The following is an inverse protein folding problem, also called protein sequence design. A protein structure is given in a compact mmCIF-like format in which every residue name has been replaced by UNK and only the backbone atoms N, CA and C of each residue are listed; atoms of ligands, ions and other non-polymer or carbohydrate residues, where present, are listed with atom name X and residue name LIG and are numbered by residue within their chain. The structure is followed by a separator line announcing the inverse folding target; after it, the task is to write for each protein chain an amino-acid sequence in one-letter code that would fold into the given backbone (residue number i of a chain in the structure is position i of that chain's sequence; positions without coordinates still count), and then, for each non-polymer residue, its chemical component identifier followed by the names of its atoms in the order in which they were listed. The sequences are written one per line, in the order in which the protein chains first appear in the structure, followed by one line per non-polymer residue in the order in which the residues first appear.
data_IF_558121428051
#
_entry.id   IF_558121428051
#
_cell.length_a   1.000
_cell.length_b   1.000
_cell.length_c   1.000
_cell.angle_alpha   90.00
_cell.angle_beta   90.00
_cell.angle_gamma   90.00
#
_symmetry.space_group_name_H-M   'P 1'
#
loop_
_entity.id
_entity.type
_entity.pdbx_description
1 polymer ?
#
# COMPACT_ATOMS: atom_id res chain seq x y z
N UNK A 1 1.81 27.62 18.51
CA UNK A 1 1.64 26.27 19.19
C UNK A 1 2.27 25.98 20.02
N UNK A 2 3.54 25.22 18.70
CA UNK A 2 4.78 24.16 19.66
C UNK A 2 5.21 25.34 20.89
N UNK A 3 5.92 26.66 20.83
CA UNK A 3 6.10 27.51 21.39
C UNK A 3 5.54 27.51 22.84
N UNK A 4 4.24 26.92 22.93
CA UNK A 4 3.31 27.37 24.24
C UNK A 4 2.72 25.81 24.71
N UNK A 5 3.53 24.97 24.62
CA UNK A 5 3.77 23.40 25.17
C UNK A 5 4.66 23.21 25.99
N UNK A 6 4.25 22.57 27.22
CA UNK A 6 5.04 21.99 28.25
C UNK A 6 5.73 20.70 27.80
N UNK A 7 6.42 20.19 26.82
CA UNK A 7 6.62 19.15 26.11
C UNK A 7 7.12 19.30 24.94
N UNK A 8 8.08 19.22 24.45
CA UNK A 8 7.98 19.37 22.37
C UNK A 8 9.05 18.43 22.45
N UNK A 9 8.74 17.23 21.90
CA UNK A 9 9.79 16.03 21.01
C UNK A 9 10.16 16.58 19.76
N UNK A 10 11.36 16.96 19.54
CA UNK A 10 11.55 17.38 18.53
C UNK A 10 12.95 16.20 17.48
N UNK A 11 12.73 15.51 16.93
CA UNK A 11 13.51 14.28 16.28
C UNK A 11 13.42 14.05 14.99
N UNK A 12 14.44 13.37 14.61
CA UNK A 12 15.19 13.04 13.24
C UNK A 12 14.96 11.41 13.15
N UNK A 13 14.17 11.00 12.75
CA UNK A 13 13.88 9.01 12.06
C UNK A 13 13.99 9.09 10.88
N UNK A 14 15.03 7.76 10.64
CA UNK A 14 15.41 7.66 9.62
C UNK A 14 14.90 6.45 8.78
N UNK A 15 14.26 6.17 7.63
CA UNK A 15 13.83 4.83 7.26
C UNK A 15 14.76 4.38 5.89
N UNK A 16 15.01 2.87 5.61
CA UNK A 16 16.19 2.50 4.72
C UNK A 16 15.44 2.24 3.58
N UNK A 17 16.16 1.98 2.77
CA UNK A 17 15.17 1.46 1.10
C UNK A 17 15.25 0.02 1.59
N UNK A 18 14.06 -0.62 1.35
CA UNK A 18 14.38 -2.26 1.29
C UNK A 18 13.04 -2.62 0.46
N UNK A 19 13.35 -3.93 -0.29
CA UNK A 19 12.91 -4.55 -0.93
C UNK A 19 11.83 -5.76 -0.33
N UNK A 20 10.64 -5.56 -1.53
CA UNK A 20 9.57 -6.39 -1.04
C UNK A 20 9.91 -8.12 -0.61
N UNK A 21 10.75 -8.71 -1.02
CA UNK A 21 11.10 -9.74 -0.80
C UNK A 21 9.62 -10.79 -1.10
N UNK A 22 9.10 -10.75 -2.07
CA UNK A 22 7.71 -11.38 -2.78
C UNK A 22 8.54 -12.98 -2.46
N UNK A 23 7.90 -14.01 -2.54
CA UNK A 23 8.09 -15.44 -2.98
C UNK A 23 8.25 -16.01 -4.19
N UNK A 24 7.60 -15.27 -5.27
CA UNK A 24 8.08 -15.50 -6.75
C UNK A 24 8.51 -14.59 -6.95
N UNK A 25 9.51 -14.39 -7.53
CA UNK A 25 10.28 -13.29 -8.27
C UNK A 25 9.77 -13.18 -9.27
N UNK A 26 10.08 -11.96 -10.01
CA UNK A 26 9.92 -11.54 -11.29
C UNK A 26 10.33 -12.41 -12.35
N UNK A 27 9.24 -12.43 -13.32
CA UNK A 27 9.18 -13.52 -14.70
C UNK A 27 8.19 -12.84 -15.38
N UNK A 28 8.46 -12.75 -16.86
CA UNK A 28 7.58 -12.69 -17.90
C UNK A 28 7.51 -13.79 -19.03
N UNK A 29 6.82 -14.04 -19.55
CA UNK A 29 6.96 -15.40 -20.95
C UNK A 29 6.32 -14.51 -22.26
N UNK A 30 7.01 -14.31 -23.21
CA UNK A 30 5.94 -14.04 -24.38
C UNK A 30 6.05 -14.64 -25.57
N UNK A 31 5.12 -14.43 -26.02
CA UNK A 31 4.97 -15.08 -27.26
C UNK A 31 3.85 -14.40 -28.81
N UNK A 32 4.20 -14.75 -29.87
CA UNK A 32 3.20 -14.45 -31.14
C UNK A 32 2.06 -15.25 -31.09
N UNK A 33 1.00 -14.50 -31.09
CA UNK A 33 -0.19 -15.15 -31.66
C UNK A 33 -0.52 -15.36 -32.96
N UNK A 34 -1.54 -16.22 -33.66
CA UNK A 34 -1.94 -16.53 -34.80
C UNK A 34 -2.51 -15.41 -35.65
N UNK A 35 -2.59 -14.28 -34.78
CA UNK A 35 -3.04 -12.88 -35.71
C UNK A 35 -1.11 -12.02 -35.50
N UNK A 36 -0.38 -12.47 -35.19
CA UNK A 36 0.42 -11.48 -35.38
C UNK A 36 0.72 -10.73 -34.00
N UNK A 37 -0.50 -10.66 -32.83
CA UNK A 37 0.01 -9.93 -31.53
C UNK A 37 0.94 -10.34 -30.78
N UNK A 38 1.73 -9.51 -30.21
CA UNK A 38 2.39 -10.20 -28.98
C UNK A 38 1.41 -10.43 -27.66
N UNK A 39 1.67 -11.74 -27.23
CA UNK A 39 1.23 -11.99 -25.99
C UNK A 39 2.24 -11.89 -25.15
N UNK A 40 1.59 -11.48 -23.71
CA UNK A 40 2.92 -11.05 -22.50
C UNK A 40 1.90 -11.81 -21.57
N UNK A 41 2.66 -13.14 -20.70
CA UNK A 41 2.08 -13.63 -19.76
C UNK A 41 3.20 -13.07 -18.75
N UNK A 42 2.67 -12.52 -17.36
CA UNK A 42 3.25 -11.79 -16.66
C UNK A 42 3.30 -12.04 -15.27
N UNK A 43 4.17 -12.37 -14.23
CA UNK A 43 3.64 -11.89 -13.11
C UNK A 43 3.51 -10.62 -12.28
N UNK A 44 2.34 -9.49 -12.95
CA UNK A 44 2.16 -8.20 -12.84
C UNK A 44 1.30 -7.96 -12.25
N UNK A 45 0.52 -6.85 -10.94
CA UNK A 45 0.24 -6.32 -10.67
C UNK A 45 -0.77 -5.57 -11.72
N UNK A 46 -0.44 -5.24 -12.95
CA UNK A 46 -0.48 -4.00 -13.86
C UNK A 46 -1.02 -4.12 -14.85
N UNK A 47 -1.29 -5.13 -15.47
CA UNK A 47 -1.72 -5.81 -16.58
C UNK A 47 -1.60 -4.64 -17.95
N UNK A 48 -3.07 -3.70 -17.54
CA UNK A 48 -3.54 -2.64 -18.17
C UNK A 48 -1.85 -1.73 -18.47
N UNK A 49 -1.53 -1.00 -17.23
CA UNK A 49 -0.37 -0.64 -17.56
C UNK A 49 0.80 -1.19 -18.27
N UNK A 50 1.47 -2.48 -18.12
CA UNK A 50 2.19 -2.88 -18.66
C UNK A 50 2.18 -2.80 -19.93
N UNK A 51 1.15 -2.99 -20.86
CA UNK A 51 0.83 -2.89 -21.99
C UNK A 51 0.75 -1.87 -22.74
N UNK A 52 0.38 -0.47 -21.94
CA UNK A 52 0.87 0.91 -22.03
C UNK A 52 2.36 1.08 -22.16
N UNK A 53 3.38 0.76 -21.20
CA UNK A 53 4.59 0.24 -21.26
C UNK A 53 5.35 0.12 -22.55
N UNK A 54 4.71 -1.05 -22.61
CA UNK A 54 5.28 -2.43 -23.76
C UNK A 54 5.05 -1.46 -25.05
N UNK A 55 3.45 -1.18 -25.40
CA UNK A 55 3.04 -0.41 -26.89
C UNK A 55 3.95 0.91 -26.99
N UNK A 56 4.42 1.46 -25.60
CA UNK A 56 4.90 3.02 -25.88
C UNK A 56 6.87 2.55 -26.45
N UNK A 57 7.15 1.47 -25.38
CA UNK A 57 8.47 0.80 -25.86
C UNK A 57 8.99 0.29 -27.46
N UNK A 58 8.06 -0.12 -27.46
CA UNK A 58 8.22 -0.83 -28.59
C UNK A 58 7.38 -0.47 -30.30
N UNK A 59 7.17 0.90 -29.66
CA UNK A 59 6.29 1.57 -30.40
C UNK A 59 5.03 0.96 -31.61
N UNK A 60 4.52 0.41 -30.99
CA UNK A 60 3.27 -0.22 -31.35
C UNK A 60 1.81 -0.38 -30.75
N UNK A 61 1.25 -0.54 -32.04
CA UNK A 61 -0.39 0.12 -31.01
C UNK A 61 -0.57 -0.95 -30.00
N UNK A 62 -1.49 -0.30 -29.13
CA UNK A 62 -2.31 -1.35 -27.83
C UNK A 62 -2.85 -2.41 -28.61
N UNK A 63 -3.58 -2.48 -29.28
CA UNK A 63 -4.20 -3.76 -29.90
C UNK A 63 -3.26 -4.90 -30.23
N UNK A 64 -2.58 -4.61 -30.61
CA UNK A 64 -1.21 -5.33 -31.29
C UNK A 64 -0.49 -6.19 -29.66
N UNK A 65 -1.27 -6.02 -28.77
CA UNK A 65 -0.70 -6.64 -27.52
C UNK A 65 -1.71 -7.06 -26.46
N UNK A 66 -1.23 -7.95 -26.02
CA UNK A 66 -2.11 -8.89 -25.04
C UNK A 66 -1.20 -9.05 -23.40
N UNK A 67 -1.50 -8.44 -22.41
CA UNK A 67 -1.21 -8.57 -21.59
C UNK A 67 -2.13 -9.46 -20.26
N UNK A 68 -1.61 -10.73 -20.06
CA UNK A 68 -2.06 -11.37 -18.96
C UNK A 68 -1.49 -11.86 -17.55
N UNK A 69 -1.97 -11.72 -16.48
CA UNK A 69 -1.48 -12.75 -15.38
C UNK A 69 -1.69 -14.10 -15.45
N UNK A 70 -0.55 -14.78 -14.45
CA UNK A 70 -1.25 -16.16 -13.91
C UNK A 70 -1.55 -15.80 -12.50
N UNK A 71 -1.32 -16.70 -12.14
CA UNK A 71 -1.55 -16.63 -10.81
C UNK A 71 -0.65 -16.05 -10.20
N UNK A 72 -0.24 -15.14 -8.69
CA UNK A 72 0.65 -14.37 -8.50
C UNK A 72 1.16 -14.55 -7.18
N UNK A 73 2.57 -15.29 -7.36
CA UNK A 73 2.83 -15.53 -5.55
C UNK A 73 3.46 -14.35 -4.88
N UNK A 74 2.89 -13.32 -4.18
CA UNK A 74 2.90 -12.18 -4.05
C UNK A 74 3.40 -10.87 -4.57
N UNK A 75 3.32 -9.70 -4.20
CA UNK A 75 3.95 -8.47 -5.37
C UNK A 75 3.65 -7.35 -4.27
N UNK A 76 3.14 -6.96 -3.26
CA UNK A 76 3.32 -6.48 -2.03
C UNK A 76 4.03 -4.90 -2.56
N UNK A 77 3.34 -4.55 -4.10
CA UNK A 77 3.72 -3.33 -4.89
C UNK A 77 5.09 -3.19 -5.84
N UNK A 78 5.48 -4.37 -5.74
CA UNK A 78 7.16 -5.05 -6.05
C UNK A 78 6.53 -4.77 -7.66
N UNK A 79 5.42 -5.70 -8.26
CA UNK A 79 4.98 -5.96 -9.23
C UNK A 79 4.03 -4.75 -10.39
N UNK A 80 3.71 -3.47 -9.44
CA UNK A 80 3.26 -2.20 -9.92
C UNK A 80 4.05 -1.20 -10.75
N UNK A 81 5.08 -1.56 -11.13
CA UNK A 81 5.46 -1.28 -12.63
C UNK A 81 6.27 -2.09 -13.06
N UNK A 82 6.41 -2.37 -14.60
CA UNK A 82 7.15 -3.02 -15.57
C UNK A 82 8.53 -3.04 -14.71
N UNK A 83 9.17 -4.18 -15.06
CA UNK A 83 10.55 -4.57 -14.46
C UNK A 83 11.20 -5.29 -15.22
N UNK A 84 10.50 -6.48 -15.63
CA UNK A 84 11.26 -7.51 -16.63
C UNK A 84 10.62 -7.45 -18.21
N UNK A 85 9.66 -6.99 -17.91
CA UNK A 85 8.31 -7.19 -19.03
C UNK A 85 9.10 -6.85 -20.30
N UNK A 86 9.94 -5.59 -20.38
CA UNK A 86 10.50 -5.13 -21.94
C UNK A 86 11.09 -6.04 -22.38
N UNK A 87 11.94 -6.77 -21.72
CA UNK A 87 13.08 -8.17 -22.48
C UNK A 87 12.54 -8.43 -22.96
N UNK A 88 11.80 -9.44 -22.57
CA UNK A 88 11.14 -10.84 -23.52
C UNK A 88 10.36 -10.19 -24.28
N UNK A 89 9.65 -9.29 -24.13
CA UNK A 89 8.77 -8.74 -24.97
C UNK A 89 9.56 -7.76 -26.50
N UNK A 90 10.95 -7.30 -26.28
CA UNK A 90 11.41 -6.81 -27.18
C UNK A 90 12.06 -8.11 -28.28
N UNK A 91 12.32 -8.64 -27.55
CA UNK A 91 13.33 -10.03 -28.00
C UNK A 91 12.28 -10.68 -29.12
N UNK A 92 10.94 -11.32 -28.28
CA UNK A 92 9.67 -12.03 -29.07
C UNK A 92 9.29 -11.23 -30.32
N UNK A 93 9.34 -10.00 -29.85
CA UNK A 93 8.58 -8.85 -31.23
C UNK A 93 10.01 -8.63 -32.13
N UNK A 94 11.26 -8.62 -32.02
CA UNK A 94 12.08 -8.56 -33.47
C UNK A 94 12.22 -9.97 -33.92
N UNK A 95 12.30 -11.35 -33.42
CA UNK A 95 12.63 -12.84 -33.51
C UNK A 95 11.16 -13.11 -34.08
N UNK A 96 10.09 -12.81 -33.69
CA UNK A 96 9.20 -13.72 -33.64
C UNK A 96 8.80 -14.93 -33.35
N UNK A 97 10.26 -15.33 -32.47
CA UNK A 97 10.29 -16.49 -31.17
C UNK A 97 9.55 -16.36 -30.01
N UNK A 98 9.45 -17.32 -29.45
CA UNK A 98 8.79 -16.99 -28.15
C UNK A 98 10.35 -17.05 -26.75
N UNK A 99 10.29 -16.08 -26.29
CA UNK A 99 11.20 -15.89 -25.20
C UNK A 99 10.59 -15.64 -23.76
N UNK A 100 11.51 -15.78 -22.73
CA UNK A 100 11.13 -15.64 -21.34
C UNK A 100 12.12 -15.53 -20.48
N UNK A 101 11.82 -14.55 -19.35
CA UNK A 101 12.56 -14.30 -18.21
C UNK A 101 12.10 -14.43 -17.14
N UNK A 102 12.96 -15.12 -15.94
CA UNK A 102 13.05 -15.37 -15.02
C UNK A 102 14.01 -14.97 -13.99
N UNK A 103 13.83 -13.75 -13.22
CA UNK A 103 15.28 -13.41 -12.02
C UNK A 103 15.76 -14.42 -11.29
N UNK A 104 16.42 -14.75 -10.98
CA UNK A 104 17.02 -15.04 -9.35
C UNK A 104 16.34 -14.26 -8.28
N UNK A 105 16.66 -14.11 -7.25
CA UNK A 105 16.34 -13.58 -5.88
C UNK A 105 17.05 -12.98 -5.89
N UNK A 106 18.50 -12.97 -6.28
CA UNK A 106 19.47 -11.59 -6.15
C UNK A 106 19.02 -10.58 -7.39
N UNK A 107 19.04 -10.97 -8.68
CA UNK A 107 18.42 -10.04 -9.44
C UNK A 107 17.26 -8.93 -9.21
N UNK A 108 16.08 -9.73 -8.36
CA UNK A 108 14.78 -9.27 -8.06
C UNK A 108 15.58 -8.53 -6.86
N UNK A 109 16.20 -8.73 -6.22
CA UNK A 109 16.57 -7.36 -5.54
C UNK A 109 17.48 -6.26 -5.50
N UNK A 110 17.87 -6.57 -6.68
CA UNK A 110 18.86 -5.42 -6.94
C UNK A 110 18.57 -4.47 -8.28
N UNK A 111 17.68 -5.49 -9.23
CA UNK A 111 17.03 -4.77 -10.23
C UNK A 111 15.78 -4.56 -10.14
N UNK A 112 15.13 -4.20 -8.83
CA UNK A 112 13.88 -3.77 -8.82
C UNK A 112 13.46 -2.14 -7.81
N UNK A 113 11.89 -2.15 -8.10
CA UNK A 113 11.75 -0.90 -7.13
C UNK A 113 11.95 -0.96 -5.93
N UNK A 114 12.61 -0.81 -4.77
CA UNK A 114 12.07 -0.85 -3.04
C UNK A 114 11.44 -0.01 -2.41
N UNK A 115 11.49 0.09 -1.16
CA UNK A 115 10.55 1.17 -0.47
C UNK A 115 11.16 2.52 -0.88
N UNK A 116 10.83 3.61 -0.78
CA UNK A 116 11.31 4.65 -0.36
C UNK A 116 12.29 4.81 0.88
N UNK A 117 13.53 5.80 0.79
CA UNK A 117 13.86 5.94 1.52
C UNK A 117 13.68 7.04 2.40
N UNK A 118 13.94 7.30 3.06
CA UNK A 118 12.82 8.58 3.84
C UNK A 118 13.75 9.28 5.56
N UNK A 119 13.82 10.50 5.47
CA UNK A 119 14.11 11.35 6.50
C UNK A 119 12.93 11.91 6.86
N UNK A 120 12.54 11.57 8.19
CA UNK A 120 11.23 12.61 8.59
C UNK A 120 11.17 13.21 10.30
N UNK A 121 11.14 14.65 10.07
CA UNK A 121 11.36 15.27 10.98
C UNK A 121 10.54 15.71 11.89
N UNK A 122 9.74 15.33 12.82
CA UNK A 122 8.82 15.17 14.14
C UNK A 122 8.98 16.70 14.75
N UNK A 123 8.14 17.44 15.03
CA UNK A 123 8.31 18.08 16.20
C UNK A 123 6.43 18.16 16.84
N UNK A 124 6.31 17.53 17.78
CA UNK A 124 5.06 16.93 18.41
C UNK A 124 4.97 17.82 20.43
N UNK A 125 3.97 18.74 19.96
CA UNK A 125 4.01 19.46 21.40
C UNK A 125 2.83 19.17 22.00
N UNK A 126 3.04 18.74 23.07
CA UNK A 126 1.58 18.53 24.45
C UNK A 126 1.83 19.32 25.72
N UNK A 127 0.70 19.22 26.01
CA UNK A 127 0.42 19.53 27.67
C UNK A 127 1.12 18.83 28.55
N UNK A 128 1.45 19.11 30.11
CA UNK A 128 1.63 17.93 30.99
C UNK A 128 0.65 17.06 31.08
N UNK A 129 -0.61 17.15 30.89
CA UNK A 129 -1.15 15.98 31.01
C UNK A 129 -1.79 14.61 29.66
N UNK A 130 -0.59 15.11 28.64
CA UNK A 130 -0.47 14.33 27.62
C UNK A 130 -1.62 14.86 26.80
N UNK A 131 -2.07 16.03 26.36
CA UNK A 131 -3.10 16.26 25.31
C UNK A 131 -2.27 17.14 24.20
N UNK A 132 -1.61 16.11 23.26
CA UNK A 132 -1.23 16.84 22.02
C UNK A 132 -2.00 17.72 21.06
N UNK A 133 -1.14 18.96 21.54
CA UNK A 133 -1.60 20.45 20.92
C UNK A 133 -0.81 20.58 19.34
N UNK A 134 -0.17 20.51 18.96
CA UNK A 134 0.86 20.87 17.78
C UNK A 134 1.76 19.42 17.18
N UNK A 135 1.24 19.14 16.19
CA UNK A 135 2.27 18.39 15.24
C UNK A 135 2.71 18.85 14.16
N UNK A 136 3.84 18.91 13.36
CA UNK A 136 4.83 19.45 12.74
C UNK A 136 5.96 18.24 11.82
N UNK A 137 5.44 17.91 11.08
CA UNK A 137 6.33 16.63 9.79
C UNK A 137 6.98 17.25 8.91
N UNK A 138 7.82 17.01 8.82
CA UNK A 138 8.64 17.37 7.64
C UNK A 138 9.38 15.94 7.13
N UNK A 139 9.33 15.43 5.82
CA UNK A 139 9.51 14.40 5.55
C UNK A 139 10.72 14.75 3.89
N UNK A 140 11.64 14.04 3.88
CA UNK A 140 12.70 14.11 3.23
C UNK A 140 12.33 12.75 2.45
N UNK A 141 12.12 12.50 1.02
CA UNK A 141 12.04 11.10 0.49
C UNK A 141 13.13 11.15 -0.94
N UNK A 142 13.79 10.48 -0.66
CA UNK A 142 14.91 9.47 -2.03
C UNK A 142 14.08 8.66 -2.72
N UNK A 143 13.87 9.37 -4.05
CA UNK A 143 13.29 8.58 -5.07
C UNK A 143 14.00 7.82 -5.82
N UNK A 144 15.41 8.06 -6.06
CA UNK A 144 16.00 7.08 -6.93
C UNK A 144 16.30 7.77 -8.24
N UNK A 145 16.60 7.13 -9.15
CA UNK A 145 16.93 7.46 -10.34
C UNK A 145 15.54 8.29 -11.40
N UNK A 146 14.60 7.81 -11.01
CA UNK A 146 13.46 7.85 -11.87
C UNK A 146 12.21 8.32 -11.38
N UNK A 147 12.01 8.51 -10.24
CA UNK A 147 10.71 9.12 -9.56
C UNK A 147 9.18 8.63 -9.63
N UNK A 148 9.61 7.42 -9.85
CA UNK A 148 8.44 6.27 -9.77
C UNK A 148 7.50 6.46 -7.95
N UNK A 149 6.15 6.94 -8.21
CA UNK A 149 5.28 6.89 -7.44
C UNK A 149 6.43 7.63 -5.63
N UNK A 150 7.13 8.47 -6.26
CA UNK A 150 7.71 9.98 -5.63
C UNK A 150 6.97 10.47 -4.50
N UNK A 151 5.95 11.34 -5.42
CA UNK A 151 5.06 12.51 -4.79
C UNK A 151 3.28 11.78 -3.68
N UNK A 152 2.98 10.41 -4.13
CA UNK A 152 2.25 9.93 -3.69
C UNK A 152 2.62 9.60 -2.55
N UNK A 153 4.08 8.80 -2.69
CA UNK A 153 4.42 8.27 -1.34
C UNK A 153 4.86 8.78 -0.44
N UNK A 154 5.78 9.98 -0.59
CA UNK A 154 5.97 11.22 0.39
C UNK A 154 4.63 11.73 0.84
N UNK A 155 3.17 11.82 0.27
CA UNK A 155 2.58 12.59 0.41
C UNK A 155 1.92 12.03 1.14
N UNK A 156 2.11 10.74 1.31
CA UNK A 156 0.94 9.47 2.44
C UNK A 156 2.07 9.48 4.08
N UNK A 157 3.14 9.81 4.10
CA UNK A 157 3.75 9.79 5.04
C UNK A 157 3.03 10.71 6.50
N UNK A 158 2.63 11.72 5.98
CA UNK A 158 1.49 12.55 6.88
C UNK A 158 0.66 12.50 6.46
N UNK A 159 -0.16 12.41 5.14
CA UNK A 159 -2.00 11.99 5.42
C UNK A 159 -2.28 10.55 5.97
N UNK A 160 -1.52 9.81 6.26
CA UNK A 160 -1.86 8.68 7.19
C UNK A 160 -1.27 8.46 8.35
N UNK A 161 -0.54 9.49 8.91
CA UNK A 161 0.10 9.71 10.45
C UNK A 161 -0.42 10.60 11.08
N UNK A 162 -0.44 11.81 10.67
CA UNK A 162 -0.88 13.19 11.37
C UNK A 162 -2.46 12.55 11.93
N UNK A 163 -3.25 12.41 11.19
CA UNK A 163 -5.04 12.71 11.28
C UNK A 163 -5.08 11.26 12.23
N UNK A 164 -4.52 10.38 12.62
CA UNK A 164 -4.79 9.37 14.09
C UNK A 164 -5.04 9.88 15.51
N UNK A 165 -4.18 11.64 15.27
CA UNK A 165 -4.14 12.26 16.59
C UNK A 165 -4.68 13.77 16.43
N UNK A 166 -6.38 13.86 15.42
CA UNK A 166 -6.79 14.68 14.96
C UNK A 166 -7.39 15.82 15.59
N UNK A 167 -7.45 15.89 17.03
CA UNK A 167 -7.97 16.59 18.29
C UNK A 167 -6.93 17.74 18.05
N UNK A 168 -5.94 17.37 17.71
CA UNK A 168 -4.31 18.57 17.80
C UNK A 168 -5.31 19.91 17.64
N UNK A 169 -4.88 20.92 18.23
CA UNK A 169 -5.11 22.61 17.24
C UNK A 169 -4.11 23.36 16.20
N UNK A 170 -2.96 22.53 16.09
CA UNK A 170 -2.09 22.50 14.86
C UNK A 170 -1.35 21.50 14.19
N UNK A 171 -1.61 21.29 12.79
CA UNK A 171 -0.86 20.57 12.13
C UNK A 171 -0.41 21.32 11.00
N UNK A 172 1.06 20.94 10.47
CA UNK A 172 1.71 21.03 9.75
C UNK A 172 2.33 19.90 8.87
N UNK A 173 2.23 19.90 7.46
CA UNK A 173 3.42 18.62 6.50
C UNK A 173 3.33 19.38 5.23
N UNK A 174 5.22 19.13 5.31
CA UNK A 174 5.75 19.24 4.05
C UNK A 174 6.09 18.50 3.91
N UNK A 175 6.60 18.19 2.96
CA UNK A 175 7.47 17.13 1.94
C UNK A 175 8.09 17.78 0.85
N UNK A 176 9.56 16.87 0.75
CA UNK A 176 10.23 16.97 -0.36
C UNK A 176 10.85 15.49 -0.87
N UNK A 177 10.94 15.52 -2.18
CA UNK A 177 11.02 14.23 -3.15
C UNK A 177 12.14 14.22 -4.28
N UNK A 178 13.41 13.87 -4.19
CA UNK A 178 14.94 13.98 -4.63
C UNK A 178 15.43 13.25 -5.14
N UNK A 179 15.40 13.49 -6.30
CA UNK A 179 16.35 12.38 -7.55
C UNK A 179 17.68 12.04 -6.76
N UNK A 180 18.25 10.87 -6.92
CA UNK A 180 19.46 10.39 -6.89
C UNK A 180 20.00 9.59 -7.64
N UNK A 181 20.74 8.44 -7.96
CA UNK A 181 21.92 8.03 -8.68
C UNK A 181 21.55 6.62 -7.77
N UNK A 182 20.79 6.35 -6.87
CA UNK A 182 20.41 5.07 -6.25
C UNK A 182 19.29 4.11 -7.11
N UNK A 183 19.06 3.67 -7.07
CA UNK A 183 18.00 2.87 -7.41
C UNK A 183 16.65 3.29 -7.56
N UNK A 184 15.78 3.19 -8.42
CA UNK A 184 14.73 3.93 -8.62
C UNK A 184 13.69 3.03 -7.12
N UNK A 185 13.58 3.80 -6.50
CA UNK A 185 12.44 3.57 -5.47
C UNK A 185 10.95 3.38 -6.05
N UNK A 186 9.89 2.28 -5.48
CA UNK A 186 8.63 2.34 -6.76
C UNK A 186 7.43 2.13 -5.24
N UNK A 187 6.83 1.19 -5.47
CA UNK A 187 5.25 1.10 -4.41
C UNK A 187 5.87 -0.23 -4.19
N UNK A 188 5.55 -0.10 -2.29
CA UNK A 188 6.31 -0.88 -1.52
C UNK A 188 4.47 -0.64 -0.47
N UNK A 189 4.28 -1.85 0.23
CA UNK A 189 2.61 -1.90 0.87
C UNK A 189 2.80 -0.96 1.83
N UNK A 190 1.69 0.03 1.45
CA UNK A 190 1.33 1.21 2.62
C UNK A 190 2.17 2.14 2.35
N UNK A 191 2.54 2.59 0.75
CA UNK A 191 3.62 3.51 0.42
C UNK A 191 4.44 4.32 1.57
N UNK A 192 4.05 5.53 1.78
CA UNK A 192 4.97 5.77 2.64
C UNK A 192 4.24 6.24 4.28
N UNK A 193 3.00 5.74 4.22
CA UNK A 193 2.13 5.96 5.32
C UNK A 193 2.93 5.19 6.21
N UNK A 194 3.45 3.86 5.91
CA UNK A 194 4.19 3.24 7.01
C UNK A 194 5.89 3.35 7.85
N UNK A 195 6.14 4.37 7.07
CA UNK A 195 7.49 5.63 7.22
C UNK A 195 7.19 6.31 8.57
N UNK A 196 5.62 7.31 7.69
CA UNK A 196 5.20 8.13 8.47
C UNK A 196 4.72 7.91 9.88
N UNK A 197 4.08 6.98 9.77
CA UNK A 197 3.41 6.09 11.07
C UNK A 197 4.38 5.90 11.90
N UNK A 198 5.85 4.77 11.76
CA UNK A 198 6.73 5.30 12.16
C UNK A 198 7.22 5.97 12.97
N UNK A 199 7.70 7.16 12.69
CA UNK A 199 8.04 8.43 13.01
C UNK A 199 7.30 8.89 14.36
N UNK A 200 5.76 8.94 13.69
CA UNK A 200 4.84 9.86 14.86
C UNK A 200 4.69 8.93 15.74
N UNK A 201 4.38 7.43 15.89
CA UNK A 201 4.23 6.63 16.49
C UNK A 201 5.77 6.50 17.69
N UNK A 202 6.58 6.66 17.33
CA UNK A 202 7.74 6.56 17.55
C UNK A 202 7.83 8.15 18.77
N UNK A 203 7.18 9.47 18.16
CA UNK A 203 7.35 10.49 18.74
C UNK A 203 6.59 10.45 19.76
N UNK A 204 5.00 9.69 19.87
CA UNK A 204 4.25 9.34 20.66
C UNK A 204 4.97 8.83 21.89
N UNK A 205 5.55 7.84 21.59
CA UNK A 205 6.19 6.85 22.57
C UNK A 205 7.14 7.81 23.03
N UNK A 206 8.33 8.55 22.84
CA UNK A 206 9.07 9.32 23.50
C UNK A 206 8.20 10.69 24.22
N UNK A 207 7.31 11.13 23.76
CA UNK A 207 6.26 12.30 24.26
C UNK A 207 6.03 11.45 25.49
N UNK A 208 5.53 10.26 25.73
CA UNK A 208 4.89 9.45 26.94
C UNK A 208 6.21 9.22 27.86
N UNK A 209 7.20 8.74 27.55
CA UNK A 209 8.44 8.38 28.48
C UNK A 209 8.36 9.76 29.03
N UNK A 210 8.62 11.05 28.49
CA UNK A 210 9.16 12.17 28.85
C UNK A 210 8.22 12.86 30.13
N UNK A 211 7.05 12.92 29.40
CA UNK A 211 5.77 12.65 30.41
C UNK A 211 5.85 12.06 31.76
N UNK A 212 6.25 10.96 31.48
CA UNK A 212 5.86 9.47 32.39
C UNK A 212 4.46 9.30 32.63
N UNK A 213 4.38 8.95 31.75
CA UNK A 213 2.43 8.84 31.10
C UNK A 213 2.56 7.15 30.10
N UNK A 214 1.73 6.44 30.20
CA UNK A 214 1.15 5.42 30.17
C UNK A 214 1.30 5.70 28.18
N UNK A 215 1.88 5.27 27.50
CA UNK A 215 1.83 5.51 26.11
C UNK A 215 0.44 4.56 25.66
N UNK A 216 -0.37 3.87 26.50
CA UNK A 216 -1.42 3.42 25.92
C UNK A 216 -2.93 4.41 26.19
N UNK A 217 -2.60 5.14 27.65
CA UNK A 217 -2.98 6.62 28.14
C UNK A 217 -2.78 7.75 27.06
N UNK A 218 -2.12 8.24 26.71
CA UNK A 218 -1.87 9.32 25.75
C UNK A 218 -2.73 8.94 24.67
N UNK A 219 -2.50 7.67 24.33
CA UNK A 219 -3.19 7.51 22.80
C UNK A 219 -4.64 7.54 23.32
N UNK A 220 -5.51 6.84 24.05
CA UNK A 220 -6.72 7.17 24.39
C UNK A 220 -7.00 8.48 24.93
N UNK A 221 -6.25 9.60 24.70
CA UNK A 221 -6.74 11.12 25.15
C UNK A 221 -6.60 11.47 23.82
N UNK A 222 -5.81 11.38 22.89
CA UNK A 222 -5.18 12.17 21.61
C UNK A 222 -5.98 11.27 20.76
N UNK A 223 -6.68 10.17 20.55
CA UNK A 223 -6.90 9.72 19.02
C UNK A 223 -8.61 9.90 18.75
N UNK A 224 -8.80 10.05 17.32
CA UNK A 224 -9.92 10.27 16.73
C UNK A 224 -10.78 9.33 17.46
N UNK A 225 -12.04 9.45 17.18
CA UNK A 225 -13.51 8.72 17.22
C UNK A 225 -14.08 8.59 16.00
N UNK A 226 -15.51 7.94 16.01
CA UNK A 226 -16.50 8.24 15.25
C UNK A 226 -17.24 9.25 15.35
N UNK A 227 -17.39 9.80 14.46
CA UNK A 227 -17.90 11.18 14.12
C UNK A 227 -17.26 12.43 14.55
N UNK A 228 -15.93 12.31 14.85
CA UNK A 228 -15.06 13.47 14.69
C UNK A 228 -14.50 13.99 13.40
N UNK A 229 -14.48 15.37 12.63
CA UNK A 229 -14.05 15.49 11.94
C UNK A 229 -12.12 16.02 12.04
N UNK A 230 -11.98 15.51 11.13
CA UNK A 230 -10.57 14.88 11.10
C UNK A 230 -10.00 16.04 10.10
N UNK A 231 -9.12 17.45 10.46
CA UNK A 231 -8.81 18.84 9.61
C UNK A 231 -7.50 18.57 8.78
N UNK A 232 -6.81 17.32 9.34
CA UNK A 232 -5.57 16.81 8.96
C UNK A 232 -5.72 16.38 7.66
N UNK A 233 -6.76 15.70 7.62
CA UNK A 233 -7.59 14.86 6.59
C UNK A 233 -8.21 15.16 5.41
N UNK A 234 -8.13 16.09 5.06
CA UNK A 234 -9.62 17.00 4.23
C UNK A 234 -10.64 17.46 5.12
N UNK A 235 -10.46 17.80 5.93
CA UNK A 235 -11.60 17.98 6.73
C UNK A 235 -12.56 17.17 6.88
N UNK A 236 -12.69 15.84 6.56
CA UNK A 236 -13.67 14.71 6.45
C UNK A 236 -14.33 14.03 8.00
N UNK A 237 -15.06 14.04 7.97
CA UNK A 237 -16.11 13.03 9.34
C UNK A 237 -15.60 11.85 9.08
N UNK A 238 -15.14 11.47 10.33
CA UNK A 238 -14.66 9.71 10.32
C UNK A 238 -16.34 8.86 10.71
N UNK A 239 -16.66 8.69 9.92
CA UNK A 239 -18.24 7.96 9.88
C UNK A 239 -17.87 6.92 10.03
N UNK A 240 -16.61 6.49 10.35
CA UNK A 240 -16.35 4.74 10.66
C UNK A 240 -15.32 4.55 11.77
N UNK A 241 -15.36 4.14 13.00
CA UNK A 241 -14.11 4.30 13.94
C UNK A 241 -14.18 3.08 14.58
N UNK A 242 -13.26 2.24 14.90
CA UNK A 242 -13.04 1.37 16.08
C UNK A 242 -11.46 1.33 16.87
N UNK A 243 -11.08 2.72 16.67
CA UNK A 243 -9.80 2.73 16.51
C UNK A 243 -9.26 2.52 18.53
N UNK A 244 -10.24 3.29 19.24
CA UNK A 244 -10.37 3.33 20.57
C UNK A 244 -10.27 1.47 21.28
N UNK A 245 -11.58 1.35 20.41
CA UNK A 245 -11.87 -0.55 20.56
C UNK A 245 -10.16 -1.25 20.66
N UNK A 246 -9.89 -1.18 19.15
CA UNK A 246 -8.98 -1.76 18.98
C UNK A 246 -7.37 -1.88 19.47
N UNK A 247 -7.55 -0.49 20.48
CA UNK A 247 -6.42 -0.30 21.44
C UNK A 247 -6.75 -0.85 22.51
N UNK A 248 -7.33 -1.03 23.16
CA UNK A 248 -8.55 -1.78 24.44
C UNK A 248 -8.29 -2.96 24.16
N UNK A 249 -8.56 -3.73 23.00
CA UNK A 249 -8.10 -5.00 22.95
C UNK A 249 -7.03 -5.72 22.86
N UNK A 250 -6.05 -4.62 22.25
CA UNK A 250 -4.61 -5.30 21.87
C UNK A 250 -4.18 -4.93 23.71
N UNK A 251 -4.43 -3.97 24.51
CA UNK A 251 -4.16 -3.61 25.81
C UNK A 251 -4.21 -4.62 26.29
N UNK A 252 -5.44 -5.52 26.43
CA UNK A 252 -6.29 -6.00 27.59
C UNK A 252 -5.45 -7.85 27.01
N UNK A 253 -5.52 -8.25 25.91
CA UNK A 253 -4.67 -9.73 25.05
C UNK A 253 -3.70 -9.73 25.58
N UNK A 254 -2.62 -8.76 25.29
CA UNK A 254 -0.56 -8.72 25.63
C UNK A 254 -1.02 -8.77 27.20
N UNK A 255 -1.91 -8.40 27.63
CA UNK A 255 -1.71 -7.91 29.31
C UNK A 255 -0.68 -7.13 29.65
N UNK A 256 -1.15 -6.01 29.14
CA UNK A 256 0.02 -5.05 28.96
C UNK A 256 -0.01 -4.12 30.54
N UNK A 257 -0.62 -4.34 31.10
CA UNK A 257 -0.46 -3.28 33.01
C UNK A 257 0.36 -4.43 33.50
N UNK A 258 0.52 -5.97 33.14
CA UNK A 258 1.56 -6.89 34.16
C UNK A 258 3.11 -7.23 33.44
N UNK A 259 3.04 -6.29 32.14
CA UNK A 259 4.21 -6.20 31.13
C UNK A 259 4.64 -5.02 30.68
N UNK A 260 4.08 -4.19 30.85
CA UNK A 260 4.87 -3.05 30.66
C UNK A 260 5.51 -1.90 31.62
N UNK A 261 6.59 -1.30 31.86
CA UNK A 261 7.30 -1.59 30.49
C UNK A 261 8.58 -2.52 30.37
N UNK A 262 8.80 -3.50 31.08
CA UNK A 262 9.74 -4.07 31.00
C UNK A 262 10.05 -5.15 32.29
N UNK A 263 9.58 -5.95 31.62
CA UNK A 263 10.09 -7.09 32.88
C UNK A 263 11.32 -8.18 32.44
N UNK A 264 12.29 -7.83 33.86
CA UNK A 264 13.49 -8.36 34.00
C UNK A 264 12.90 -10.85 34.09
N UNK A 265 13.87 -10.91 33.25
CA UNK A 265 13.83 -12.74 32.85
C UNK A 265 14.47 -13.35 33.26
N UNK A 266 15.68 -12.78 33.92
CA UNK A 266 16.60 -13.16 34.57
C UNK A 266 17.68 -13.43 34.17
N UNK A 267 18.94 -14.14 34.01
CA UNK A 267 19.95 -14.11 33.06
C UNK A 267 20.62 -12.75 32.19
N UNK A 268 20.34 -11.63 32.93
CA UNK A 268 20.60 -10.46 31.64
C UNK A 268 19.69 -10.40 30.42
N UNK A 269 18.33 -10.59 30.25
CA UNK A 269 17.59 -10.97 29.09
C UNK A 269 15.89 -10.06 29.82
N UNK A 270 16.02 -9.47 29.08
CA UNK A 270 14.46 -8.28 29.65
C UNK A 270 13.60 -8.67 28.45
N UNK A 271 12.57 -8.60 28.84
CA UNK A 271 11.22 -9.02 27.58
C UNK A 271 10.62 -7.62 27.74
N UNK A 272 10.30 -6.54 26.74
CA UNK A 272 9.24 -5.32 27.19
C UNK A 272 8.00 -5.92 25.94
N UNK A 273 7.38 -4.57 25.71
CA UNK A 273 5.96 -4.57 25.26
C UNK A 273 5.99 -3.43 24.88
N UNK A 274 5.49 -2.71 23.13
CA UNK A 274 5.44 -1.41 23.07
C UNK A 274 4.13 -1.95 22.12
N UNK A 275 3.45 -0.24 21.80
CA UNK A 275 2.29 -0.12 20.92
C UNK A 275 2.28 0.70 20.22
N UNK A 276 1.61 0.62 19.29
CA UNK A 276 1.44 1.80 18.04
C UNK A 276 0.35 1.59 17.23
N UNK A 277 0.15 2.37 16.54
CA UNK A 277 -1.31 2.57 15.98
C UNK A 277 -1.32 2.57 14.61
N UNK A 278 -1.84 2.18 13.50
CA UNK A 278 -2.02 2.29 12.26
C UNK A 278 -2.98 2.82 11.57
N UNK A 279 -3.07 3.73 10.39
CA UNK A 279 -4.35 4.00 9.62
C UNK A 279 -3.83 3.63 8.03
N UNK A 280 -4.74 3.32 7.38
CA UNK A 280 -4.69 2.89 5.85
C UNK A 280 -5.61 3.63 5.22
N UNK A 281 -5.27 4.19 4.49
CA UNK A 281 -6.77 4.65 3.34
C UNK A 281 -6.41 3.28 2.38
N UNK A 282 -7.71 2.90 1.51
CA UNK A 282 -7.32 2.42 0.33
C UNK A 282 -8.43 3.12 -0.45
N UNK A 283 -7.91 2.92 -1.86
CA UNK A 283 -8.70 3.51 -2.43
C UNK A 283 -8.68 4.93 -2.57
N UNK A 284 -8.70 5.68 -3.79
CA UNK A 284 -8.52 6.79 -4.34
C UNK A 284 -9.84 7.40 -5.24
N UNK A 285 -11.24 8.09 -4.32
CA UNK A 285 -12.25 8.48 -4.77
C UNK A 285 -11.81 8.96 -5.97
N UNK A 286 -12.76 8.97 -6.93
CA UNK A 286 -12.44 9.91 -8.87
C UNK A 286 -11.36 9.29 -9.70
N UNK A 287 -10.42 8.51 -8.58
CA UNK A 287 -8.97 8.11 -9.40
C UNK A 287 -8.83 6.77 -10.05
N UNK A 288 -9.27 6.02 -9.07
CA UNK A 288 -9.42 4.38 -9.26
C UNK A 288 -10.85 3.57 -9.65
N UNK A 289 -10.61 3.35 -10.79
CA UNK A 289 -12.00 2.71 -11.26
C UNK A 289 -12.04 1.35 -11.93
N UNK A 290 -12.58 0.77 -11.30
CA UNK A 290 -12.54 -0.58 -11.97
C UNK A 290 -13.89 -0.66 -12.51
N UNK A 291 -13.61 -2.22 -13.46
CA UNK A 291 -14.81 -2.41 -14.38
C UNK A 291 -15.11 -3.85 -14.03
N UNK A 292 -15.87 -4.96 -14.37
CA UNK A 292 -16.50 -5.86 -14.49
C UNK A 292 -17.81 -6.08 -15.68
N UNK A 293 -17.57 -7.40 -16.66
CA UNK A 293 -18.32 -8.00 -17.24
C UNK A 293 -18.93 -9.09 -16.79
N UNK A 294 -20.39 -9.33 -17.14
CA UNK A 294 -20.93 -10.83 -16.92
C UNK A 294 -21.18 -11.43 -17.33
N UNK A 295 -21.52 -12.82 -18.30
CA UNK A 295 -21.85 -13.44 -19.49
C UNK A 295 -22.23 -14.41 -19.13
N UNK A 296 -23.99 -14.56 -19.26
CA UNK A 296 -24.54 -15.81 -19.10
C UNK A 296 -23.59 -16.44 -20.32
N UNK A 297 -23.69 -18.18 -19.81
CA UNK A 297 -23.07 -18.94 -20.62
C UNK A 297 -23.82 -19.70 -21.28
N UNK A 298 -24.24 -20.65 -22.71
CA UNK A 298 -24.98 -21.40 -23.04
C UNK A 298 -25.32 -22.20 -22.09
N UNK A 299 -24.88 -22.78 -21.36
CA UNK A 299 -25.10 -23.85 -20.55
C UNK A 299 -25.59 -23.34 -18.90
N UNK A 300 -25.65 -21.64 -18.72
CA UNK A 300 -26.10 -21.66 -17.55
C UNK A 300 -25.78 -21.21 -16.29
N UNK A 301 -23.95 -21.15 -16.78
CA UNK A 301 -23.05 -20.76 -15.90
C UNK A 301 -22.71 -19.40 -16.18
N UNK A 302 -22.14 -18.59 -15.61
CA UNK A 302 -21.73 -17.23 -15.51
C UNK A 302 -20.20 -17.12 -15.80
N UNK A 303 -19.64 -16.09 -16.50
CA UNK A 303 -18.46 -15.63 -16.61
C UNK A 303 -18.32 -14.37 -16.29
N UNK A 304 -17.48 -14.42 -15.13
CA UNK A 304 -17.26 -12.62 -14.23
C UNK A 304 -16.18 -12.39 -14.90
N UNK A 305 -16.40 -11.34 -15.97
CA UNK A 305 -14.73 -10.81 -15.95
C UNK A 305 -14.60 -9.47 -15.41
N UNK A 306 -13.56 -9.39 -14.52
CA UNK A 306 -13.04 -8.38 -13.87
C UNK A 306 -11.39 -7.27 -14.14
N UNK A 307 -11.46 -6.13 -14.23
CA UNK A 307 -10.32 -5.53 -14.46
C UNK A 307 -8.91 -5.80 -12.95
N UNK A 308 -9.47 -5.95 -11.93
CA UNK A 308 -8.82 -6.48 -10.54
C UNK A 308 -7.94 -7.83 -11.18
N UNK A 309 -6.53 -7.37 -10.36
CA UNK A 309 -5.45 -8.57 -10.28
C UNK A 309 -5.54 -9.15 -8.77
N UNK A 310 -5.84 -10.13 -8.80
CA UNK A 310 -5.65 -11.14 -7.59
C UNK A 310 -4.23 -11.04 -7.63
N UNK A 311 -3.35 -10.76 -6.53
CA UNK A 311 -2.03 -11.53 -6.52
C UNK A 311 -1.85 -12.28 -4.83
N UNK A 312 -2.96 -12.43 -4.59
CA UNK A 312 -3.07 -13.40 -2.72
C UNK A 312 -4.00 -12.28 -1.69
N UNK A 313 -4.67 -10.84 -2.75
CA UNK A 313 -5.47 -10.62 -1.88
C UNK A 313 -7.02 -11.21 -1.76
N UNK A 314 -7.44 -12.46 -2.69
CA UNK A 314 -8.52 -13.12 -2.57
C UNK A 314 -9.85 -12.35 -3.59
N UNK A 315 -9.14 -11.70 -4.50
CA UNK A 315 -10.36 -10.21 -5.08
C UNK A 315 -10.99 -11.28 -6.13
N UNK A 316 -10.58 -12.20 -6.86
CA UNK A 316 -10.95 -13.23 -7.64
C UNK A 316 -12.12 -13.78 -6.83
N UNK A 317 -11.91 -14.83 -5.56
CA UNK A 317 -12.67 -15.36 -4.62
C UNK A 317 -14.40 -14.16 -4.51
N UNK A 318 -13.89 -13.44 -3.66
CA UNK A 318 -14.60 -12.26 -3.06
C UNK A 318 -15.71 -11.70 -4.46
N UNK A 319 -15.01 -11.22 -5.63
CA UNK A 319 -15.86 -10.89 -6.58
C UNK A 319 -17.04 -12.06 -6.85
N UNK A 320 -16.47 -12.98 -6.62
CA UNK A 320 -17.29 -14.37 -7.51
C UNK A 320 -18.59 -14.43 -6.37
N UNK A 321 -17.96 -14.17 -4.98
CA UNK A 321 -19.12 -13.81 -3.94
C UNK A 321 -20.12 -13.70 -4.28
N UNK A 322 -19.79 -12.10 -4.39
CA UNK A 322 -20.81 -11.09 -4.71
C UNK A 322 -21.55 -11.04 -5.56
N UNK A 323 -21.14 -11.64 -6.76
CA UNK A 323 -21.62 -11.96 -8.17
C UNK A 323 -22.60 -13.33 -7.87
N UNK A 324 -22.10 -14.68 -7.07
CA UNK A 324 -23.22 -15.19 -6.66
C UNK A 324 -24.41 -14.95 -6.37
N UNK A 325 -24.17 -14.08 -5.19
CA UNK A 325 -25.28 -13.70 -3.94
C UNK A 325 -26.30 -13.06 -4.47
N UNK A 326 -25.92 -11.96 -5.52
CA UNK A 326 -27.01 -11.45 -6.44
C UNK A 326 -27.34 -12.16 -7.74
N UNK A 327 -26.65 -12.79 -8.22
CA UNK A 327 -27.61 -13.93 -8.77
C UNK A 327 -28.48 -15.06 -8.16
N UNK A 328 -28.49 -15.50 -6.88
CA UNK A 328 -29.17 -16.16 -6.10
C UNK A 328 -28.53 -17.69 -7.14
N UNK A 329 -27.30 -17.55 -7.12
CA UNK A 329 -26.62 -19.18 -7.26
C UNK A 329 -25.39 -19.93 -6.74
N UNK A 330 -25.09 -21.25 -7.15
CA UNK A 330 -23.78 -21.39 -5.98
C UNK A 330 -22.79 -20.65 -6.93
N UNK A 331 -21.71 -20.42 -5.37
CA UNK A 331 -20.51 -19.60 -6.11
C UNK A 331 -19.92 -20.56 -7.47
N UNK A 332 -19.96 -21.80 -7.41
CA UNK A 332 -19.92 -22.65 -8.56
C UNK A 332 -19.85 -22.58 -9.98
N UNK A 333 -21.08 -21.80 -9.78
CA UNK A 333 -21.46 -21.50 -10.98
C UNK A 333 -20.82 -20.27 -11.62
N UNK A 334 -20.31 -19.81 -11.31
CA UNK A 334 -19.70 -18.17 -11.28
C UNK A 334 -18.03 -18.27 -11.57
N UNK A 335 -17.38 -18.59 -12.92
CA UNK A 335 -16.21 -18.50 -13.76
C UNK A 335 -15.39 -17.08 -13.52
N UNK A 336 -14.60 -16.56 -12.73
CA UNK A 336 -13.86 -15.37 -13.10
C UNK A 336 -12.80 -15.36 -13.74
N UNK A 337 -12.58 -14.22 -14.86
CA UNK A 337 -11.11 -13.91 -15.96
C UNK A 337 -10.76 -12.74 -14.91
N UNK A 338 -9.61 -13.14 -13.89
CA UNK A 338 -9.08 -11.55 -13.11
C UNK A 338 -7.95 -10.91 -14.38
N UNK A 339 -8.05 -9.55 -14.20
CA UNK A 339 -7.16 -8.89 -15.09
C UNK A 339 -6.19 -9.53 -16.02
N UNK A 340 -7.62 -10.53 -17.21
CA UNK A 340 -7.36 -10.40 -18.68
C UNK A 340 -7.86 -9.31 -19.69
N UNK A 341 -6.99 -9.16 -20.62
CA UNK A 341 -7.85 -8.11 -21.42
C UNK A 341 -9.02 -8.23 -22.36
N UNK A 342 -9.19 -9.78 -22.64
CA UNK A 342 -9.87 -9.93 -23.40
C UNK A 342 -11.84 -10.07 -23.12
N UNK A 343 -11.90 -9.55 -21.41
CA UNK A 343 -13.62 -9.10 -21.18
C UNK A 343 -13.33 -8.10 -20.69
N UNK A 344 -12.56 -6.98 -20.86
CA UNK A 344 -12.87 -5.92 -19.99
C UNK A 344 -11.99 -4.73 -20.34
N UNK A 345 -12.94 -3.91 -21.22
CA UNK A 345 -12.12 -2.53 -21.53
C UNK A 345 -11.93 -1.59 -20.33
N UNK A 346 -10.38 -1.33 -20.70
CA UNK A 346 -9.48 -0.13 -19.68
C UNK A 346 -10.31 0.07 -18.47
N UNK A 347 -9.77 -0.52 -17.05
CA UNK A 347 -9.86 0.28 -15.90
C UNK A 347 -8.42 1.27 -16.04
N UNK A 348 -9.14 2.26 -15.72
CA UNK A 348 -7.93 3.50 -15.64
C UNK A 348 -7.44 3.69 -14.11
N UNK A 349 -6.85 2.41 -14.41
CA UNK A 349 -6.07 1.97 -12.56
C UNK A 349 -4.67 3.14 -12.63
N UNK A 350 -5.19 4.33 -11.69
CA UNK A 350 -3.85 4.60 -11.29
C UNK A 350 -3.47 3.70 -9.71
N UNK A 351 -2.47 3.26 -9.36
CA UNK A 351 -2.57 2.55 -8.02
C UNK A 351 -3.17 1.64 -7.96
N UNK A 352 -2.96 -0.25 -7.30
CA UNK A 352 -3.59 -1.07 -7.37
C UNK A 352 -3.96 -1.23 -6.04
N UNK A 353 -5.39 -0.95 -5.31
CA UNK A 353 -5.24 -1.87 -4.13
C UNK A 353 -6.82 -1.31 -4.42
N UNK A 354 -7.86 -2.38 -5.15
CA UNK A 354 -8.94 -2.74 -4.90
C UNK A 354 -9.17 -3.56 -3.28
N UNK A 355 -9.52 -2.36 -2.12
CA UNK A 355 -9.98 -3.02 -1.37
C UNK A 355 -11.49 -2.99 -1.49
N UNK A 356 -12.09 -4.32 -1.89
CA UNK A 356 -12.99 -3.97 -1.44
C UNK A 356 -14.02 -3.65 -0.09
N UNK A 357 -14.52 -2.01 0.07
CA UNK A 357 -15.15 -2.07 1.29
C UNK A 357 -16.68 -2.43 0.83
N UNK A 358 -16.83 -3.42 1.92
CA UNK A 358 -18.35 -4.32 1.62
C UNK A 358 -19.05 -2.79 2.53
N UNK A 359 -19.37 -2.37 1.67
CA UNK A 359 -20.71 -1.48 2.37
C UNK A 359 -21.71 -2.44 2.73
N UNK A 360 -21.74 -2.90 4.20
CA UNK A 360 -23.30 -3.42 4.94
C UNK A 360 -23.67 -1.50 4.85
N UNK A 361 -25.55 -1.82 4.68
CA UNK A 361 -26.40 -0.83 4.95
C UNK A 361 -26.65 -0.23 6.26
#
# INVERSE_FOLDING_TARGET
VLAGCDVVIDHTYHTRACQQAMMETFRTYCSIDAYGRLNVLSSTQIVFHCRRILANALHIPKSMIRVAKPRIGGGFGAKQTSVCEVYPAFVTWKTKKPSKIIFSRYESQIASTPRHEMELHVRLGATKDGIVRGIDLYTLSNTGAYGEHGPTTVGLSGHKSIPLYGKAEAFRFVSDVVYTNHMSAGAYRGYGATQGLFAVESAVNELADKLGIDPFVIRQRNIVHEGDVMPAYYGQVNTSCALDRCLQAVHDNIGWDEKYPVRDMGNGKGRAVGMGMAMQGSGITSVDVGSASLKINDDGFYTLSIGAADMGTGCDTILAQIAAEVLECPLDNVTVLGADKHGVYAAKIRGTYIYIKAYSP
#
